data_IF_579128954149
#
_entry.id   IF_579128954149
#
_cell.length_a   1.000
_cell.length_b   1.000
_cell.length_c   1.000
_cell.angle_alpha   90.00
_cell.angle_beta   90.00
_cell.angle_gamma   90.00
#
_symmetry.space_group_name_H-M   'P 1'
#
loop_
_entity.id
_entity.type
_entity.pdbx_description
1 polymer ?
#
# COMPACT_ATOMS: atom_id res chain seq x y z
N UNK A 1 17.34 20.89 14.15
CA UNK A 1 16.84 22.31 13.19
C UNK A 1 15.22 21.85 12.54
N UNK A 2 14.68 21.57 13.25
CA UNK A 2 12.96 21.42 13.20
C UNK A 2 12.31 22.17 13.31
N UNK A 3 12.40 22.93 14.51
CA UNK A 3 11.85 23.84 15.09
C UNK A 3 10.92 25.29 14.34
N UNK A 4 11.89 25.63 13.64
CA UNK A 4 11.94 27.07 12.79
C UNK A 4 10.70 26.53 11.64
N UNK A 5 10.59 25.10 11.19
CA UNK A 5 9.72 25.41 10.33
C UNK A 5 8.32 25.48 10.25
N UNK A 6 7.86 24.83 11.08
CA UNK A 6 6.60 24.67 12.03
C UNK A 6 5.69 25.93 11.85
N UNK A 7 6.49 26.66 13.27
CA UNK A 7 5.73 28.19 13.28
C UNK A 7 5.98 29.02 11.84
N UNK A 8 6.67 28.88 11.01
CA UNK A 8 6.31 29.27 9.46
C UNK A 8 5.08 28.60 8.39
N UNK A 9 4.75 27.60 8.84
CA UNK A 9 3.72 27.04 8.00
C UNK A 9 2.40 27.22 8.23
N UNK A 10 2.61 26.85 9.90
CA UNK A 10 1.05 27.21 10.56
C UNK A 10 0.70 28.82 10.50
N UNK A 11 1.86 30.17 10.35
CA UNK A 11 1.54 31.54 10.14
C UNK A 11 1.28 31.48 9.16
N UNK A 12 1.31 31.02 7.85
CA UNK A 12 1.24 31.25 6.67
C UNK A 12 -0.34 30.41 6.49
N UNK A 13 -0.87 29.34 7.24
CA UNK A 13 -1.77 28.85 7.20
C UNK A 13 -3.18 30.07 8.12
N UNK A 14 -3.37 30.40 8.80
CA UNK A 14 -3.66 31.20 9.79
C UNK A 14 -3.66 32.43 8.50
N UNK A 15 -2.35 33.11 8.05
CA UNK A 15 -2.89 34.55 6.74
C UNK A 15 -3.24 34.14 5.86
N UNK A 16 -4.05 32.70 5.40
CA UNK A 16 -4.57 31.77 4.30
C UNK A 16 -5.71 31.75 4.78
N UNK A 17 -6.42 31.78 6.01
CA UNK A 17 -7.94 31.17 6.67
C UNK A 17 -7.99 33.10 7.66
N UNK A 18 -8.67 34.09 7.06
CA UNK A 18 -8.45 34.93 8.10
C UNK A 18 -9.46 34.87 9.10
N UNK A 19 -10.63 34.34 8.99
CA UNK A 19 -11.98 34.16 9.53
C UNK A 19 -11.46 33.01 10.53
N UNK A 20 -10.56 32.34 10.61
CA UNK A 20 -10.18 31.04 11.92
C UNK A 20 -9.28 32.17 12.99
N UNK A 21 -8.51 33.03 12.73
CA UNK A 21 -7.50 33.65 13.28
C UNK A 21 -8.03 35.03 13.99
N UNK A 22 -9.41 35.40 13.35
CA UNK A 22 -10.21 36.50 13.59
C UNK A 22 -11.15 35.81 14.99
N UNK A 23 -11.47 34.67 15.02
CA UNK A 23 -12.14 33.75 15.68
C UNK A 23 -11.49 33.71 17.44
N UNK A 24 -9.74 33.00 17.34
CA UNK A 24 -8.94 32.93 18.21
C UNK A 24 -9.02 34.28 18.62
N UNK A 25 -8.60 35.30 18.24
CA UNK A 25 -8.54 36.68 18.77
C UNK A 25 -9.37 37.40 19.82
N UNK A 26 -11.04 36.66 19.26
CA UNK A 26 -12.12 37.73 19.85
C UNK A 26 -12.47 36.88 21.11
N UNK A 27 -12.30 35.48 21.21
CA UNK A 27 -12.64 35.19 22.68
C UNK A 27 -11.91 34.85 23.94
N UNK A 28 -10.50 34.91 23.95
CA UNK A 28 -9.29 35.49 24.76
C UNK A 28 -9.95 36.50 25.42
N UNK A 29 -10.48 38.05 24.79
CA UNK A 29 -10.88 38.92 25.62
C UNK A 29 -12.21 38.97 26.31
N UNK A 30 -13.14 38.49 25.78
CA UNK A 30 -14.76 38.37 26.02
C UNK A 30 -14.41 37.36 27.43
N UNK A 31 -13.72 36.54 27.21
CA UNK A 31 -13.18 35.33 28.46
C UNK A 31 -12.38 36.48 29.86
N UNK A 32 -11.75 37.08 29.64
CA UNK A 32 -11.35 38.26 30.46
C UNK A 32 -11.79 39.31 31.01
N UNK A 33 -12.50 39.85 30.23
CA UNK A 33 -13.91 40.43 30.48
C UNK A 33 -15.17 40.43 31.45
N UNK A 34 -15.11 38.46 31.04
CA UNK A 34 -16.22 37.81 32.19
C UNK A 34 -15.85 37.87 33.06
N UNK A 35 -14.42 37.45 33.57
CA UNK A 35 -13.70 37.04 34.93
C UNK A 35 -13.47 38.02 35.48
N UNK A 36 -13.92 39.36 34.84
CA UNK A 36 -13.29 40.85 35.38
C UNK A 36 -14.34 41.32 36.16
N UNK A 37 -15.62 41.56 35.98
CA UNK A 37 -16.83 42.13 36.47
C UNK A 37 -18.10 42.12 36.26
N UNK A 38 -18.79 41.81 37.42
CA UNK A 38 -20.17 42.30 38.22
C UNK A 38 -21.31 42.24 37.06
N UNK A 39 -22.65 42.02 37.46
CA UNK A 39 -23.81 41.56 37.33
C UNK A 39 -24.41 42.47 36.11
N UNK A 40 -23.99 43.02 35.88
CA UNK A 40 -24.42 44.79 35.17
C UNK A 40 -23.63 44.59 33.74
N UNK A 41 -22.41 43.99 33.39
CA UNK A 41 -22.32 43.50 32.21
C UNK A 41 -22.42 42.10 31.21
N UNK A 42 -23.59 41.45 32.12
CA UNK A 42 -23.58 40.27 31.41
C UNK A 42 -24.09 40.73 29.66
N UNK A 43 -25.58 42.13 29.98
CA UNK A 43 -25.77 42.12 28.23
C UNK A 43 -24.84 42.51 27.56
N UNK A 44 -23.62 43.71 27.65
CA UNK A 44 -23.35 44.38 27.04
C UNK A 44 -22.03 43.18 26.72
N UNK A 45 -21.80 41.66 27.49
CA UNK A 45 -21.11 40.91 26.97
C UNK A 45 -21.87 40.22 26.10
N UNK A 46 -23.16 39.91 26.38
CA UNK A 46 -24.15 39.57 24.92
C UNK A 46 -24.05 40.37 23.87
N UNK A 47 -24.20 41.46 24.04
CA UNK A 47 -24.12 42.31 23.22
C UNK A 47 -22.58 42.36 22.04
N UNK A 48 -21.39 41.52 23.04
CA UNK A 48 -20.43 41.73 22.50
C UNK A 48 -20.02 40.67 21.47
N UNK A 49 -20.73 39.57 21.96
CA UNK A 49 -20.70 38.06 21.49
C UNK A 49 -21.11 38.58 20.09
N UNK A 50 -22.89 38.84 20.41
CA UNK A 50 -23.71 38.99 19.20
C UNK A 50 -22.99 39.38 17.73
N UNK A 51 -22.05 41.01 17.52
CA UNK A 51 -21.13 41.18 17.29
C UNK A 51 -19.87 40.48 16.41
N UNK A 52 -19.94 39.56 17.25
CA UNK A 52 -18.39 38.21 16.41
C UNK A 52 -18.91 36.90 16.64
N UNK A 53 -19.96 36.47 16.51
CA UNK A 53 -20.87 34.97 16.29
C UNK A 53 -22.25 35.38 15.90
N UNK A 54 -22.33 35.23 14.65
CA UNK A 54 -23.82 34.82 13.98
C UNK A 54 -24.98 34.18 14.85
N UNK A 55 -24.53 33.24 15.47
CA UNK A 55 -25.41 32.35 16.08
C UNK A 55 -25.92 33.07 17.52
N UNK A 56 -25.02 34.41 17.95
CA UNK A 56 -25.60 34.74 19.34
C UNK A 56 -25.94 36.30 19.18
N UNK A 57 -27.31 35.89 19.49
CA UNK A 57 -28.84 36.88 19.48
C UNK A 57 -28.26 38.15 20.83
N UNK A 58 -28.38 38.99 20.73
CA UNK A 58 -28.62 40.07 21.73
C UNK A 58 -29.62 39.70 23.42
N UNK A 59 -30.64 38.97 22.52
CA UNK A 59 -31.60 38.68 23.68
C UNK A 59 -31.09 37.10 24.64
N UNK A 60 -30.15 36.62 23.94
CA UNK A 60 -29.59 35.81 24.74
C UNK A 60 -29.42 35.69 26.36
N UNK A 61 -29.82 34.65 27.27
CA UNK A 61 -29.04 35.00 28.10
C UNK A 61 -27.40 34.29 28.01
N UNK A 62 -26.37 35.17 28.95
CA UNK A 62 -24.83 35.09 29.01
C UNK A 62 -24.27 34.03 28.71
N UNK A 63 -25.46 33.11 29.57
CA UNK A 63 -24.92 31.07 29.28
C UNK A 63 -25.18 30.53 28.00
N UNK A 64 -26.40 31.00 27.61
CA UNK A 64 -26.78 30.20 26.33
C UNK A 64 -25.97 31.23 25.28
N UNK A 65 -25.47 32.68 24.94
CA UNK A 65 -24.35 33.36 24.31
C UNK A 65 -23.29 32.85 24.34
N UNK A 66 -22.65 32.45 25.63
CA UNK A 66 -21.40 31.49 25.48
C UNK A 66 -21.45 30.06 25.29
N UNK A 67 -22.09 29.30 25.04
CA UNK A 67 -22.65 27.78 24.49
C UNK A 67 -22.86 28.34 23.37
N UNK A 68 -23.27 29.25 23.12
CA UNK A 68 -23.29 29.23 21.32
C UNK A 68 -21.96 29.73 20.67
N UNK A 69 -21.50 30.39 21.35
CA UNK A 69 -20.34 31.06 20.83
C UNK A 69 -18.80 29.87 20.75
N UNK A 70 -19.32 28.74 22.09
CA UNK A 70 -18.35 27.86 22.23
C UNK A 70 -18.61 27.04 21.11
N UNK A 71 -19.74 26.48 20.39
CA UNK A 71 -20.36 25.71 19.52
C UNK A 71 -20.12 26.22 18.50
N UNK A 72 -19.82 27.60 17.79
CA UNK A 72 -19.04 28.44 17.26
C UNK A 72 -17.91 28.04 16.67
N UNK A 73 -17.22 28.51 18.03
CA UNK A 73 -15.55 27.66 17.70
C UNK A 73 -15.18 26.73 17.60
N UNK A 74 -16.00 25.66 18.41
CA UNK A 74 -15.53 24.09 17.86
C UNK A 74 -15.83 23.87 16.28
N UNK A 75 -16.98 24.49 15.82
CA UNK A 75 -17.12 24.08 14.37
C UNK A 75 -15.80 24.58 14.09
N UNK A 76 -15.67 25.57 14.33
CA UNK A 76 -14.47 26.28 13.35
C UNK A 76 -13.08 25.65 13.47
N UNK A 77 -12.95 24.89 14.89
CA UNK A 77 -11.87 24.41 14.89
C UNK A 77 -12.01 22.97 14.10
N UNK A 78 -12.99 22.31 13.77
CA UNK A 78 -13.18 21.70 12.88
C UNK A 78 -13.27 21.53 11.81
N UNK A 79 -13.71 22.85 10.94
CA UNK A 79 -13.31 23.12 9.81
C UNK A 79 -11.70 23.42 9.07
N UNK A 80 -11.47 23.90 10.34
CA UNK A 80 -9.61 24.42 10.71
C UNK A 80 -9.06 23.43 10.38
N UNK A 81 -9.20 22.11 11.26
CA UNK A 81 -8.50 20.69 11.20
C UNK A 81 -8.95 20.20 9.71
N UNK A 82 -9.93 20.49 9.21
CA UNK A 82 -10.54 19.46 7.64
C UNK A 82 -9.58 20.22 6.46
N UNK A 83 -9.50 21.65 6.80
CA UNK A 83 -8.92 22.18 5.84
C UNK A 83 -7.38 21.98 6.12
N UNK A 84 -7.06 21.93 6.97
CA UNK A 84 -5.30 21.13 7.57
C UNK A 84 -5.39 20.10 6.69
N UNK A 85 -6.28 19.24 6.81
CA UNK A 85 -6.12 17.45 6.38
C UNK A 85 -5.89 17.84 4.88
N UNK A 86 -6.67 18.74 4.17
CA UNK A 86 -6.80 18.71 2.92
C UNK A 86 -5.54 19.60 2.48
N UNK A 87 -5.11 20.66 3.07
CA UNK A 87 -3.49 21.02 2.40
C UNK A 87 -2.74 20.11 2.58
N UNK A 88 -2.27 19.55 3.74
CA UNK A 88 -1.25 18.21 4.08
C UNK A 88 -1.70 17.28 2.77
N UNK A 89 -2.79 16.88 2.06
CA UNK A 89 -2.94 16.03 1.35
C UNK A 89 -2.43 16.67 0.28
N UNK A 90 -2.52 17.86 -0.57
CA UNK A 90 -2.33 18.33 -1.37
C UNK A 90 -0.54 18.05 -1.58
N UNK A 91 0.24 18.64 -0.07
CA UNK A 91 1.89 18.48 -0.34
C UNK A 91 1.78 16.63 -0.57
N UNK A 92 1.41 15.60 0.29
CA UNK A 92 1.52 14.45 -0.17
C UNK A 92 1.55 14.03 -1.21
N UNK A 93 0.39 14.53 -1.93
CA UNK A 93 0.13 14.24 -3.63
C UNK A 93 1.55 14.76 -4.41
N UNK A 94 1.78 15.87 -4.02
CA UNK A 94 2.86 16.48 -4.94
C UNK A 94 4.27 16.07 -4.51
N UNK A 95 4.61 15.52 -3.41
CA UNK A 95 5.69 14.78 -2.91
C UNK A 95 5.43 13.23 -3.96
N UNK A 96 4.52 12.61 -3.47
CA UNK A 96 4.17 11.52 -4.12
C UNK A 96 4.35 11.21 -5.99
N UNK A 97 3.67 12.51 -6.61
CA UNK A 97 3.90 12.29 -8.24
C UNK A 97 5.22 12.84 -8.14
N UNK A 98 6.56 13.69 -7.40
CA UNK A 98 7.60 13.83 -7.47
C UNK A 98 8.63 12.52 -7.32
N UNK A 99 8.02 11.50 -6.55
CA UNK A 99 8.67 10.24 -6.03
C UNK A 99 8.66 8.84 -7.00
N UNK A 100 7.21 9.22 -7.86
CA UNK A 100 6.88 8.72 -8.55
C UNK A 100 7.39 8.57 -10.25
N UNK A 101 7.84 10.10 -10.65
CA UNK A 101 8.10 10.62 -11.79
C UNK A 101 9.73 10.21 -11.62
N UNK A 102 10.11 9.81 -10.65
CA UNK A 102 11.90 9.27 -10.24
C UNK A 102 11.96 8.13 -9.85
N UNK A 103 10.77 7.37 -10.53
CA UNK A 103 10.94 5.88 -10.61
C UNK A 103 10.94 5.42 -9.07
N UNK A 104 10.42 6.00 -7.75
CA UNK A 104 10.64 5.63 -6.64
C UNK A 104 8.82 4.95 -6.66
N UNK A 105 8.44 4.26 -7.20
CA UNK A 105 7.10 3.66 -7.62
C UNK A 105 6.56 3.12 -5.52
N UNK A 106 7.13 2.67 -4.78
CA UNK A 106 7.40 2.24 -3.62
C UNK A 106 6.83 3.26 -2.46
N UNK A 107 7.88 3.96 -2.62
CA UNK A 107 7.53 5.08 -1.53
C UNK A 107 6.43 6.13 -2.02
N UNK A 108 5.95 6.64 -3.33
CA UNK A 108 4.93 6.92 -3.74
C UNK A 108 3.64 6.87 -3.03
N UNK A 109 3.46 5.09 -3.73
CA UNK A 109 2.51 4.33 -3.00
C UNK A 109 2.32 4.02 -1.81
N UNK A 110 3.40 4.26 -0.95
CA UNK A 110 3.39 3.94 0.47
C UNK A 110 2.52 5.43 1.59
N UNK A 111 3.18 6.54 0.55
CA UNK A 111 2.59 7.60 1.14
C UNK A 111 1.11 8.32 0.36
N UNK A 112 0.37 8.30 -0.70
CA UNK A 112 -0.35 7.85 -0.66
C UNK A 112 -1.78 6.77 -0.31
N UNK A 113 -1.16 6.25 0.06
CA UNK A 113 -1.86 5.04 0.65
C UNK A 113 -2.71 5.24 2.37
N UNK A 114 -1.53 6.12 3.03
CA UNK A 114 -1.77 6.78 4.26
C UNK A 114 -2.27 8.01 3.94
N UNK A 115 -1.87 8.83 2.84
CA UNK A 115 -2.99 9.93 3.17
C UNK A 115 -4.55 9.40 2.55
N UNK A 116 -4.93 8.55 1.65
CA UNK A 116 -6.02 8.30 1.01
C UNK A 116 -7.19 8.19 1.74
N UNK A 117 -6.89 7.96 2.90
CA UNK A 117 -8.07 7.61 4.13
C UNK A 117 -8.60 9.33 4.34
N UNK A 118 -7.81 10.45 4.08
CA UNK A 118 -7.97 11.69 5.01
C UNK A 118 -8.56 12.48 3.13
N UNK A 119 -7.63 12.15 2.52
CA UNK A 119 -7.53 13.08 0.98
C UNK A 119 -8.29 12.06 0.04
N UNK A 120 -9.25 12.96 -1.02
CA UNK A 120 -9.94 12.22 -2.03
C UNK A 120 -8.47 12.04 -2.91
N UNK A 121 -8.14 13.07 -3.43
CA UNK A 121 -7.52 13.17 -4.15
C UNK A 121 -6.54 12.55 -4.39
N UNK A 122 -5.74 12.26 -3.25
CA UNK A 122 -4.50 11.11 -2.93
C UNK A 122 -5.31 9.68 -3.03
N UNK A 123 -6.37 10.05 -2.39
CA UNK A 123 -7.51 7.98 -3.00
C UNK A 123 -7.08 7.97 -4.29
N UNK A 124 -7.52 9.00 -5.40
CA UNK A 124 -7.54 8.93 -6.20
C UNK A 124 -6.30 8.50 -6.86
N UNK A 125 -5.31 9.25 -6.77
CA UNK A 125 -4.14 9.50 -7.41
C UNK A 125 -3.32 7.89 -7.15
N UNK A 126 -3.71 7.26 -5.72
CA UNK A 126 -2.92 6.15 -4.76
C UNK A 126 -3.59 4.46 -6.22
N UNK A 127 -4.99 5.03 -6.30
CA UNK A 127 -5.59 4.15 -7.47
C UNK A 127 -4.88 4.00 -8.79
N UNK A 128 -4.59 5.00 -9.34
CA UNK A 128 -4.22 5.00 -10.62
C UNK A 128 -2.88 4.69 -10.83
N UNK A 129 -2.10 5.05 -9.64
CA UNK A 129 -0.32 4.77 -9.49
C UNK A 129 -0.54 3.27 -9.10
N UNK A 130 -1.48 2.62 -8.52
CA UNK A 130 -1.16 1.46 -8.02
C UNK A 130 -1.37 0.49 -8.93
N UNK A 131 -2.62 1.54 -10.18
CA UNK A 131 -2.75 -0.16 -11.60
C UNK A 131 -1.68 0.35 -12.14
N UNK A 132 -0.80 1.14 -12.27
CA UNK A 132 -0.36 1.07 -13.33
C UNK A 132 1.12 0.30 -12.77
N UNK A 133 1.80 0.81 -11.47
CA UNK A 133 2.69 -0.55 -10.82
C UNK A 133 2.48 -1.95 -10.61
N UNK A 134 1.14 -2.08 -10.68
CA UNK A 134 0.24 -3.24 -10.71
C UNK A 134 1.18 -4.08 -12.83
N UNK A 135 0.90 -3.46 -13.39
CA UNK A 135 0.72 -3.70 -14.60
C UNK A 135 2.82 -3.95 -15.18
N UNK A 136 3.07 -2.75 -14.41
CA UNK A 136 4.80 -3.00 -14.63
C UNK A 136 5.26 -4.01 -13.68
N UNK A 137 5.04 -4.30 -12.58
CA UNK A 137 5.44 -5.78 -11.61
C UNK A 137 5.17 -6.90 -12.33
N UNK A 138 3.32 -7.06 -13.06
CA UNK A 138 3.38 -8.03 -13.95
C UNK A 138 4.14 -8.18 -15.20
N UNK A 139 4.42 -7.50 -15.59
CA UNK A 139 5.20 -7.72 -17.05
C UNK A 139 6.91 -8.24 -16.82
N UNK A 140 7.26 -7.83 -15.29
CA UNK A 140 8.53 -8.12 -15.02
C UNK A 140 8.83 -9.02 -14.98
N UNK A 141 7.48 -9.48 -13.50
CA UNK A 141 7.26 -11.26 -13.44
C UNK A 141 7.14 -12.48 -14.24
N UNK A 142 6.45 -11.92 -15.42
CA UNK A 142 6.38 -12.60 -16.72
C UNK A 142 8.08 -12.68 -17.20
N UNK A 143 8.54 -11.88 -17.57
CA UNK A 143 9.95 -12.03 -18.14
C UNK A 143 11.00 -12.60 -17.04
N UNK A 144 10.83 -12.58 -15.84
CA UNK A 144 11.44 -13.22 -14.71
C UNK A 144 10.99 -15.21 -15.41
N UNK A 145 10.02 -15.34 -15.12
CA UNK A 145 9.44 -17.09 -15.43
C UNK A 145 9.72 -17.35 -16.72
N UNK A 146 9.69 -16.34 -17.70
CA UNK A 146 10.55 -16.55 -19.06
C UNK A 146 11.68 -17.17 -19.08
N UNK A 147 12.48 -16.41 -18.02
CA UNK A 147 14.02 -16.81 -17.56
C UNK A 147 14.11 -17.76 -16.66
N UNK A 148 12.68 -18.65 -16.73
CA UNK A 148 13.17 -19.44 -15.51
C UNK A 148 13.33 -19.51 -13.91
N UNK A 149 13.36 -17.82 -13.53
CA UNK A 149 13.19 -17.09 -12.06
C UNK A 149 12.26 -17.39 -11.32
N UNK A 150 11.85 -18.32 -11.54
CA UNK A 150 10.40 -18.55 -10.56
C UNK A 150 10.60 -17.49 -8.90
N UNK A 151 11.62 -18.38 -8.66
CA UNK A 151 11.71 -17.75 -7.04
C UNK A 151 11.58 -15.93 -7.10
N UNK A 152 12.49 -15.28 -8.04
CA UNK A 152 12.63 -13.76 -8.38
C UNK A 152 11.18 -13.52 -8.28
N UNK A 153 10.59 -14.06 -9.42
CA UNK A 153 8.89 -14.07 -9.84
C UNK A 153 8.15 -13.77 -8.36
N UNK A 154 8.28 -14.57 -7.68
CA UNK A 154 7.69 -14.79 -6.70
C UNK A 154 7.73 -13.55 -6.14
N UNK A 155 9.14 -13.53 -5.55
CA UNK A 155 9.82 -12.48 -4.70
C UNK A 155 8.95 -10.70 -5.06
N UNK A 156 9.34 -10.66 -6.44
CA UNK A 156 8.73 -9.57 -6.84
C UNK A 156 7.53 -9.50 -6.60
N UNK A 157 6.67 -10.30 -6.66
CA UNK A 157 4.99 -10.13 -6.78
C UNK A 157 4.49 -10.20 -5.34
N UNK A 158 5.41 -10.77 -4.26
CA UNK A 158 5.01 -10.64 -3.24
C UNK A 158 5.07 -9.30 -2.34
N UNK A 159 6.11 -8.41 -3.36
CA UNK A 159 6.50 -7.27 -2.57
C UNK A 159 5.84 -6.41 -3.00
N UNK A 160 5.32 -6.40 -4.11
CA UNK A 160 4.42 -5.54 -4.44
C UNK A 160 2.39 -5.46 -3.83
N UNK A 161 2.21 -6.52 -3.87
CA UNK A 161 1.15 -7.35 -3.21
C UNK A 161 0.68 -6.87 -2.00
N UNK A 162 1.71 -5.86 -1.29
CA UNK A 162 1.53 -5.92 -0.12
C UNK A 162 1.13 -4.10 0.29
N UNK A 163 1.61 -3.23 -1.19
CA UNK A 163 1.61 -1.77 -1.39
C UNK A 163 0.39 -1.51 -2.58
N UNK A 164 0.43 -2.30 -3.81
CA UNK A 164 -0.77 -2.06 -4.24
C UNK A 164 -2.26 -2.14 -3.57
N UNK A 165 -3.16 -1.17 -4.17
CA UNK A 165 -4.48 -1.60 -3.29
C UNK A 165 -5.38 -2.54 -4.03
N UNK A 166 -5.32 -3.33 -4.96
CA UNK A 166 -5.99 -4.26 -5.35
C UNK A 166 -4.92 -5.30 -5.85
N UNK A 167 -5.03 -6.27 -5.03
CA UNK A 167 -3.45 -7.50 -5.55
C UNK A 167 -4.32 -8.60 -6.22
N UNK A 168 -5.35 -8.79 -6.35
CA UNK A 168 -6.49 -10.04 -6.98
C UNK A 168 -5.66 -10.17 -8.42
N UNK A 169 -5.07 -9.34 -9.25
CA UNK A 169 -3.93 -9.61 -10.51
C UNK A 169 -2.80 -10.78 -10.17
N UNK A 170 -2.10 -9.97 -9.13
CA UNK A 170 -1.31 -10.15 -8.17
C UNK A 170 -1.32 -12.01 -7.74
N UNK A 171 -2.25 -12.04 -7.07
CA UNK A 171 -2.37 -13.36 -5.90
C UNK A 171 -2.39 -14.46 -7.02
N UNK A 172 -3.64 -14.31 -8.26
CA UNK A 172 -3.81 -14.99 -9.23
C UNK A 172 -2.38 -15.50 -9.89
N UNK A 173 -1.67 -14.96 -10.20
CA UNK A 173 -0.24 -15.32 -10.75
C UNK A 173 0.53 -15.80 -9.58
N UNK A 174 0.57 -15.02 -8.74
CA UNK A 174 1.43 -15.81 -7.71
C UNK A 174 0.51 -17.43 -6.59
N UNK A 175 -0.88 -17.58 -7.08
CA UNK A 175 -1.04 -19.17 -6.93
C UNK A 175 -0.81 -19.92 -8.12
N UNK A 176 -0.70 -19.20 -10.05
CA UNK A 176 -0.14 -20.12 -10.54
C UNK A 176 0.98 -20.31 -10.29
N UNK A 177 2.29 -19.64 -10.11
CA UNK A 177 3.44 -19.94 -9.74
C UNK A 177 3.98 -21.06 -8.60
N UNK A 178 2.83 -21.08 -7.91
CA UNK A 178 3.12 -21.80 -6.56
C UNK A 178 2.76 -23.26 -7.24
N UNK A 179 1.70 -23.61 -8.36
CA UNK A 179 1.24 -25.06 -8.83
C UNK A 179 2.65 -24.94 -9.94
N UNK A 180 3.68 -24.49 -10.10
CA UNK A 180 4.66 -24.41 -10.58
C UNK A 180 6.11 -24.61 -10.01
N UNK A 181 6.31 -26.07 -8.95
CA UNK A 181 7.39 -26.79 -8.53
C UNK A 181 8.36 -26.84 -10.30
N UNK A 182 9.87 -26.63 -9.80
CA UNK A 182 10.54 -27.89 -10.47
C UNK A 182 10.13 -28.90 -10.44
N UNK A 183 9.94 -29.63 -11.17
CA UNK A 183 9.89 -31.03 -11.51
C UNK A 183 11.53 -31.51 -11.68
N UNK A 184 12.08 -31.98 -10.30
CA UNK A 184 13.46 -31.95 -9.69
C UNK A 184 13.49 -33.58 -11.00
N UNK A 185 14.84 -33.63 -11.44
CA UNK A 185 14.99 -34.76 -12.67
C UNK A 185 14.81 -35.55 -12.44
N UNK A 186 14.94 -35.85 -10.36
CA UNK A 186 14.82 -37.47 -9.80
C UNK A 186 13.51 -37.73 -9.83
N UNK A 187 12.51 -36.92 -9.98
CA UNK A 187 10.93 -37.61 -9.60
C UNK A 187 10.76 -38.26 -11.74
N UNK A 188 11.36 -37.71 -12.52
CA UNK A 188 11.28 -38.69 -13.77
C UNK A 188 11.74 -40.12 -13.28
N UNK A 189 10.56 -40.53 -12.95
CA UNK A 189 10.77 -42.40 -13.31
C UNK A 189 10.07 -43.21 -14.85
N UNK A 190 11.33 -44.03 -14.99
CA UNK A 190 11.50 -44.45 -16.26
C UNK A 190 10.12 -45.42 -16.37
N UNK A 191 9.26 -45.66 -15.23
CA UNK A 191 7.97 -46.89 -14.84
C UNK A 191 6.88 -46.20 -15.89
N UNK A 192 6.95 -45.48 -16.46
CA UNK A 192 5.48 -45.40 -17.67
C UNK A 192 5.93 -45.72 -19.05
N UNK A 193 7.46 -46.37 -18.87
CA UNK A 193 7.10 -46.78 -20.73
C UNK A 193 7.24 -47.92 -20.75
N UNK A 194 5.99 -48.71 -21.93
CA UNK A 194 5.94 -50.40 -22.47
C UNK A 194 7.15 -50.53 -23.31
N UNK A 195 8.12 -49.57 -23.11
CA UNK A 195 9.52 -50.36 -23.95
C UNK A 195 10.66 -50.30 -22.95
N UNK A 196 10.54 -49.68 -21.51
CA UNK A 196 11.23 -50.17 -20.92
C UNK A 196 11.37 -50.98 -19.37
N UNK A 197 12.06 -52.24 -19.13
CA UNK A 197 12.03 -53.02 -18.12
C UNK A 197 12.97 -52.80 -17.07
N UNK A 198 13.19 -52.62 -15.73
CA UNK A 198 13.44 -52.44 -14.77
C UNK A 198 14.32 -54.15 -14.74
N UNK A 199 15.64 -54.68 -14.76
CA UNK A 199 16.14 -56.61 -15.07
C UNK A 199 16.45 -56.45 -13.27
N UNK A 200 15.90 -56.95 -12.65
CA UNK A 200 16.85 -57.32 -11.17
C UNK A 200 17.69 -58.57 -11.80
N UNK A 201 19.17 -58.10 -11.15
CA UNK A 201 20.36 -58.67 -10.93
C UNK A 201 21.82 -58.28 -12.05
N UNK A 202 22.39 -58.71 -11.74
CA UNK A 202 23.81 -58.07 -12.78
C UNK A 202 23.87 -59.09 -14.10
N UNK A 203 23.53 -57.81 -15.16
CA UNK A 203 23.49 -58.36 -16.69
C UNK A 203 25.10 -58.22 -17.35
N UNK A 204 25.02 -58.52 -18.47
CA UNK A 204 26.57 -58.86 -18.85
C UNK A 204 26.11 -58.71 -20.99
N UNK A 205 26.43 -57.67 -21.51
CA UNK A 205 25.90 -57.31 -22.65
C UNK A 205 26.81 -58.40 -23.42
N UNK A 206 26.32 -57.88 -24.66
CA UNK A 206 26.91 -58.84 -25.60
C UNK A 206 28.47 -58.70 -26.24
N UNK A 207 28.88 -57.31 -25.40
CA UNK A 207 30.56 -57.33 -25.96
C UNK A 207 30.88 -57.52 -24.13
N UNK A 208 30.52 -58.07 -23.22
CA UNK A 208 30.86 -58.67 -21.90
C UNK A 208 31.04 -57.38 -21.01
N UNK A 209 30.29 -56.47 -21.28
CA UNK A 209 30.22 -55.27 -19.85
C UNK A 209 29.33 -55.88 -19.26
N UNK A 210 29.49 -55.85 -17.83
CA UNK A 210 28.20 -55.97 -16.70
C UNK A 210 28.32 -55.11 -15.98
N UNK A 211 26.92 -54.92 -15.37
CA UNK A 211 26.00 -53.42 -15.33
C UNK A 211 25.59 -54.52 -13.69
N UNK A 212 25.65 -53.34 -13.13
CA UNK A 212 25.14 -53.16 -11.64
C UNK A 212 23.08 -53.31 -11.88
N UNK A 213 22.61 -54.31 -10.78
CA UNK A 213 21.13 -54.16 -10.49
C UNK A 213 20.81 -52.85 -10.63
N UNK A 214 20.68 -52.57 -9.55
CA UNK A 214 20.18 -51.50 -9.20
C UNK A 214 19.62 -50.42 -9.67
N UNK A 215 20.41 -49.99 -10.90
CA UNK A 215 19.69 -48.88 -11.68
C UNK A 215 19.58 -49.42 -13.13
N UNK A 216 19.49 -50.66 -14.01
CA UNK A 216 19.86 -50.89 -15.10
C UNK A 216 18.67 -51.37 -15.74
N UNK A 217 18.31 -50.42 -16.81
CA UNK A 217 16.89 -50.48 -17.36
C UNK A 217 17.42 -50.83 -18.89
N UNK A 218 16.52 -52.00 -19.58
CA UNK A 218 16.80 -52.72 -20.91
C UNK A 218 15.60 -52.13 -21.53
N UNK A 219 15.73 -51.43 -22.37
CA UNK A 219 14.95 -51.58 -23.26
C UNK A 219 14.49 -52.45 -24.77
N UNK A 220 13.40 -52.76 -25.07
CA UNK A 220 12.79 -53.93 -25.50
C UNK A 220 11.79 -52.81 -26.51
N UNK A 221 12.72 -52.51 -27.81
CA UNK A 221 11.75 -51.33 -29.27
C UNK A 221 10.18 -52.73 -29.55
N UNK A 222 9.56 -52.31 -29.78
CA UNK A 222 8.51 -52.86 -30.53
C UNK A 222 9.11 -54.14 -31.90
N UNK A 223 10.08 -53.43 -31.88
CA UNK A 223 10.79 -54.32 -34.15
C UNK A 223 11.70 -54.33 -33.88
N UNK A 224 12.71 -54.48 -32.43
CA UNK A 224 14.25 -55.08 -32.96
C UNK A 224 14.37 -56.29 -32.06
N UNK A 225 15.28 -56.88 -33.30
CA UNK A 225 15.58 -58.38 -32.58
C UNK A 225 16.57 -58.27 -31.88
N UNK A 226 17.18 -56.99 -31.11
CA UNK A 226 18.34 -56.75 -30.20
C UNK A 226 18.02 -55.89 -29.43
N UNK A 227 17.78 -56.08 -27.73
CA UNK A 227 17.47 -55.43 -26.81
C UNK A 227 18.59 -54.56 -26.52
N UNK A 228 18.17 -53.08 -26.10
CA UNK A 228 19.26 -52.26 -26.38
C UNK A 228 19.58 -51.90 -24.87
N UNK A 229 20.55 -51.44 -24.16
CA UNK A 229 20.59 -51.98 -22.54
C UNK A 229 20.81 -49.83 -22.34
N UNK A 230 20.50 -49.53 -21.51
CA UNK A 230 20.61 -47.87 -21.26
C UNK A 230 20.90 -48.01 -19.40
N UNK A 231 22.42 -47.62 -19.26
CA UNK A 231 22.78 -47.27 -18.06
C UNK A 231 23.12 -46.23 -17.61
N UNK A 232 22.33 -45.57 -16.47
CA UNK A 232 22.42 -44.40 -15.67
C UNK A 232 23.87 -44.43 -15.22
N UNK A 233 24.59 -43.66 -15.17
CA UNK A 233 25.73 -43.53 -14.17
C UNK A 233 25.09 -42.14 -13.10
N UNK A 234 24.94 -42.39 -12.28
CA UNK A 234 25.07 -41.15 -11.61
C UNK A 234 26.29 -40.64 -11.03
#
# INVERSE_FOLDING_TARGET
MADKDSSTKESRFYANHPIIFNLLLAIIPCLLSAYLGELHGQSVMVGELSKRFDSVEESMSLNEALESAYRDYANAEAELNALKDVEAGKQVLADATAAWDSGKHEEALTSLSKASKKSGDCAVAFAEYSSAYTDEILAKANELVSSKKYDDAKSVLKAASKIVKDSARINDLLDELEGVSEVASTSLTVASSNCFELIEGSQKDTAGNSYSSDDTWVGRPYNADSPSVISFYN
#
